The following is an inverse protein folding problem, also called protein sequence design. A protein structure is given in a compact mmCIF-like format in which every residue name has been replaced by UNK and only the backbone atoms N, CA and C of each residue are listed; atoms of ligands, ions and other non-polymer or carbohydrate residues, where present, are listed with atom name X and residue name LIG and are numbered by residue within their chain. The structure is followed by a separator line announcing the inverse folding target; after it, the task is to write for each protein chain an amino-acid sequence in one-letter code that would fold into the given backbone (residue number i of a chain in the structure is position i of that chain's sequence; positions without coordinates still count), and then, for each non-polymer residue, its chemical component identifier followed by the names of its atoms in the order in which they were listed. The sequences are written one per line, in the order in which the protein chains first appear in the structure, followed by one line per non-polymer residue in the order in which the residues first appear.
data_IF_235259460735
#
_entry.id   IF_235259460735
#
_cell.length_a   1.000
_cell.length_b   1.000
_cell.length_c   1.000
_cell.angle_alpha   90.00
_cell.angle_beta   90.00
_cell.angle_gamma   90.00
#
_symmetry.space_group_name_H-M   'P 1'
#
loop_
_entity.id
_entity.type
_entity.pdbx_description
1 polymer ?
#
# COMPACT_ATOMS: atom_id res chain seq x y z
N UNK A 1 5.00 9.17 18.38
CA UNK A 1 5.27 7.31 17.40
C UNK A 1 6.23 6.65 17.41
N UNK A 2 6.31 5.46 17.73
CA UNK A 2 7.45 4.53 17.49
C UNK A 2 8.81 4.98 16.37
N UNK A 3 9.81 4.53 16.45
CA UNK A 3 10.55 4.57 15.68
C UNK A 3 12.30 3.92 15.86
N UNK A 4 11.62 2.61 15.32
CA UNK A 4 12.93 1.61 15.22
C UNK A 4 13.98 1.93 13.86
N UNK A 5 15.41 1.75 14.85
CA UNK A 5 16.76 1.73 14.04
C UNK A 5 16.49 0.36 12.98
N UNK A 6 16.20 0.31 11.86
CA UNK A 6 16.10 -0.68 11.09
C UNK A 6 17.15 -0.68 10.05
N UNK A 7 17.72 -1.96 10.01
CA UNK A 7 19.27 -2.04 9.27
C UNK A 7 18.86 -2.25 7.81
N UNK A 8 19.44 -1.49 6.71
CA UNK A 8 19.05 -1.55 6.08
C UNK A 8 20.35 -1.77 4.77
N UNK A 9 19.54 -2.80 3.52
CA UNK A 9 21.05 -2.72 2.26
C UNK A 9 21.38 -1.44 1.84
N UNK A 10 22.67 -1.26 0.71
CA UNK A 10 23.23 -0.34 0.26
C UNK A 10 22.36 -0.12 -0.90
N UNK A 11 20.81 -0.64 -1.01
CA UNK A 11 19.82 -0.44 -1.95
C UNK A 11 19.06 0.64 -1.15
N UNK A 12 19.40 0.89 0.35
CA UNK A 12 18.47 1.66 1.52
C UNK A 12 16.84 0.26 1.41
N UNK A 13 17.12 -0.81 0.46
CA UNK A 13 15.84 -1.45 1.44
C UNK A 13 16.01 -2.16 3.08
N UNK A 14 15.10 -2.22 3.70
CA UNK A 14 15.27 -2.67 5.05
C UNK A 14 15.13 -3.86 5.30
N UNK A 15 16.13 -4.42 5.84
CA UNK A 15 16.53 -5.56 6.20
C UNK A 15 15.80 -6.43 7.62
N UNK A 16 14.98 -6.99 7.28
CA UNK A 16 13.99 -7.41 8.71
C UNK A 16 14.01 -8.60 8.89
N UNK A 17 13.70 -9.62 10.11
CA UNK A 17 13.39 -10.92 10.26
C UNK A 17 12.12 -10.69 10.76
N UNK A 18 11.74 -12.30 10.80
CA UNK A 18 9.93 -12.21 11.34
C UNK A 18 10.09 -11.73 12.69
N UNK A 19 11.25 -11.92 13.29
CA UNK A 19 10.95 -11.57 14.83
C UNK A 19 11.15 -10.08 14.82
N UNK A 20 12.05 -9.48 14.34
CA UNK A 20 11.87 -7.85 14.50
C UNK A 20 11.04 -7.17 13.89
N UNK A 21 10.02 -8.31 12.88
CA UNK A 21 8.18 -7.12 12.79
C UNK A 21 7.57 -7.58 13.60
N UNK A 22 7.74 -8.54 14.00
CA UNK A 22 6.71 -8.84 15.31
C UNK A 22 7.02 -8.11 16.53
N UNK A 23 8.26 -7.96 17.19
CA UNK A 23 8.60 -6.45 17.68
C UNK A 23 8.33 -5.42 17.54
N UNK A 24 8.53 -4.97 15.88
CA UNK A 24 8.24 -3.50 15.98
C UNK A 24 6.75 -3.37 16.00
N UNK A 25 6.11 -4.43 15.37
CA UNK A 25 4.41 -4.23 15.53
C UNK A 25 3.90 -4.24 16.81
N UNK A 26 4.31 -5.24 17.70
CA UNK A 26 4.04 -5.24 19.25
C UNK A 26 4.42 -3.78 19.67
N UNK A 27 5.89 -3.18 19.58
CA UNK A 27 6.17 -1.73 19.68
C UNK A 27 4.62 -0.84 19.15
N UNK A 28 4.49 -0.76 17.42
CA UNK A 28 3.28 0.08 17.48
C UNK A 28 2.11 -0.02 18.31
N UNK A 29 1.58 -1.17 18.61
CA UNK A 29 0.33 -1.27 18.97
C UNK A 29 0.71 -0.78 20.25
N UNK A 30 2.09 -1.06 21.13
CA UNK A 30 2.16 -0.86 22.46
C UNK A 30 1.68 1.05 22.76
N UNK A 31 2.70 1.84 21.57
CA UNK A 31 3.07 3.38 21.84
C UNK A 31 1.34 3.95 21.15
N UNK A 32 0.26 2.82 20.35
CA UNK A 32 -0.36 3.70 19.82
C UNK A 32 -1.93 2.87 21.13
N UNK A 33 -1.76 1.73 21.49
CA UNK A 33 -3.25 1.44 22.00
C UNK A 33 -2.25 0.24 23.43
N UNK A 34 -2.02 1.20 24.23
CA UNK A 34 -0.98 0.39 25.22
C UNK A 34 -1.71 -0.88 26.14
N UNK A 35 -3.29 -0.64 26.38
CA UNK A 35 -3.96 -1.48 26.99
C UNK A 35 -4.60 -2.79 26.05
N UNK A 36 -4.01 -3.13 24.51
CA UNK A 36 -3.83 -4.01 23.58
C UNK A 36 -3.12 -4.91 24.29
N UNK A 37 -1.87 -4.75 24.63
CA UNK A 37 -0.90 -5.52 25.06
C UNK A 37 -1.46 -6.00 26.37
N UNK A 38 -2.33 -5.36 27.06
CA UNK A 38 -2.81 -5.94 28.07
C UNK A 38 -3.53 -7.35 28.24
N UNK A 39 -4.76 -6.86 27.39
CA UNK A 39 -5.88 -7.42 27.33
C UNK A 39 -6.43 -7.41 25.77
N UNK A 40 -6.93 -8.64 25.27
CA UNK A 40 -7.36 -8.73 23.87
C UNK A 40 -8.17 -7.86 23.57
N UNK A 41 -7.96 -7.18 22.55
CA UNK A 41 -9.09 -5.96 22.00
C UNK A 41 -8.86 -5.56 20.62
N UNK A 42 -9.96 -5.52 20.20
CA UNK A 42 -9.68 -4.69 18.92
C UNK A 42 -8.81 -3.34 18.49
N UNK A 43 -8.33 -3.38 17.57
CA UNK A 43 -7.48 -2.20 17.08
C UNK A 43 -8.24 -1.35 15.97
N UNK A 44 -8.27 0.04 16.51
CA UNK A 44 -8.62 0.56 15.33
C UNK A 44 -7.90 0.76 14.16
N UNK A 45 -8.00 -0.07 12.90
CA UNK A 45 -6.84 0.23 12.32
C UNK A 45 -6.88 1.30 11.30
N UNK A 46 -8.25 2.27 11.22
CA UNK A 46 -8.24 3.57 10.56
C UNK A 46 -7.84 4.37 11.51
N UNK A 47 -7.64 4.72 12.49
CA UNK A 47 -7.22 5.50 13.70
C UNK A 47 -5.87 5.27 13.45
N UNK A 48 -5.46 4.17 13.58
CA UNK A 48 -3.64 3.56 13.37
C UNK A 48 -3.20 4.00 12.50
N UNK A 49 -3.92 4.17 11.11
CA UNK A 49 -3.80 4.56 9.63
C UNK A 49 -3.24 5.93 9.96
N UNK A 50 -4.46 6.77 10.49
CA UNK A 50 -4.47 8.18 10.20
C UNK A 50 -4.03 9.15 11.21
N UNK A 51 -4.44 8.88 12.40
CA UNK A 51 -3.76 9.59 13.69
C UNK A 51 -2.15 9.24 13.58
N UNK A 52 -2.28 8.00 13.65
CA UNK A 52 -0.75 7.35 14.39
C UNK A 52 0.31 7.19 13.05
N UNK A 53 0.09 7.32 12.14
CA UNK A 53 0.64 6.80 10.50
C UNK A 53 1.05 8.27 10.22
N UNK A 54 -0.39 8.95 10.23
CA UNK A 54 -0.75 10.39 9.08
C UNK A 54 -0.88 9.74 7.89
N UNK A 55 -1.32 8.84 7.46
CA UNK A 55 -1.92 8.17 6.27
C UNK A 55 -3.18 8.88 6.07
N UNK A 56 -3.67 9.95 4.64
CA UNK A 56 -4.75 9.59 4.01
C UNK A 56 -5.34 8.76 3.48
N UNK A 57 -6.96 8.40 3.35
CA UNK A 57 -7.41 7.16 3.23
C UNK A 57 -7.85 7.62 1.67
N UNK A 58 -8.23 7.19 0.54
CA UNK A 58 -9.24 6.73 -0.44
C UNK A 58 -9.70 5.56 -1.12
N UNK A 59 -10.35 5.68 -1.71
CA UNK A 59 -11.08 4.18 -1.89
C UNK A 59 -12.01 4.34 -3.51
N UNK A 60 -11.18 3.75 -4.16
CA UNK A 60 -11.42 3.35 -5.53
C UNK A 60 -11.64 2.23 -5.83
N UNK A 61 -11.93 1.75 -7.25
CA UNK A 61 -12.20 0.25 -8.14
C UNK A 61 -10.45 -0.04 -8.18
N UNK A 62 -9.91 -0.99 -7.55
CA UNK A 62 -8.21 -0.94 -8.17
C UNK A 62 -8.11 -1.76 -9.14
N UNK A 63 -9.07 -2.74 -9.76
CA UNK A 63 -8.98 -3.49 -10.67
C UNK A 63 -10.73 -4.17 -10.87
N UNK A 64 -10.51 -4.48 -12.12
CA UNK A 64 -11.77 -5.32 -12.98
C UNK A 64 -12.12 -6.56 -11.95
N UNK A 65 -11.80 -7.21 -11.19
CA UNK A 65 -11.99 -8.31 -10.79
C UNK A 65 -11.78 -8.56 -9.30
N UNK A 66 -11.35 -7.24 -8.64
CA UNK A 66 -10.69 -7.35 -7.29
C UNK A 66 -9.49 -8.28 -7.11
N UNK A 67 -8.71 -8.36 -7.66
CA UNK A 67 -7.40 -8.64 -7.34
C UNK A 67 -6.34 -7.79 -6.56
N UNK A 68 -6.55 -6.72 -7.29
CA UNK A 68 -5.86 -5.74 -5.92
C UNK A 68 -7.12 -4.80 -5.09
N UNK A 69 -6.01 -5.12 -3.48
CA UNK A 69 -6.89 -4.98 -2.80
C UNK A 69 -6.91 -3.80 -1.81
N UNK A 70 -5.81 -3.44 -1.65
CA UNK A 70 -4.94 -1.98 -1.22
C UNK A 70 -3.62 -2.16 -2.36
N UNK A 71 -3.58 -0.58 -2.01
CA UNK A 71 -2.34 0.63 -3.15
C UNK A 71 -1.59 1.93 -1.54
N UNK A 72 -0.59 1.61 -1.06
CA UNK A 72 0.18 2.51 -0.74
C UNK A 72 1.01 3.41 -1.68
N UNK A 73 0.79 5.05 -1.44
CA UNK A 73 1.19 6.15 -2.68
C UNK A 73 2.36 6.58 -1.63
N UNK A 74 3.54 6.58 -2.38
CA UNK A 74 4.69 7.12 -1.70
C UNK A 74 5.16 8.50 -1.65
N UNK A 75 4.83 8.63 -2.95
CA UNK A 75 4.77 10.19 -3.77
C UNK A 75 4.11 11.03 -4.38
N UNK A 76 3.81 11.78 -4.24
CA UNK A 76 2.28 12.68 -4.94
C UNK A 76 2.64 12.54 -6.56
N UNK A 77 1.68 12.03 -7.33
CA UNK A 77 1.18 11.70 -8.25
C UNK A 77 -0.09 11.83 -8.99
N UNK A 78 0.01 12.59 -10.01
CA UNK A 78 -1.43 12.39 -11.11
C UNK A 78 -1.74 11.07 -11.89
N UNK A 79 -0.46 9.77 -11.31
CA UNK A 79 -0.85 8.92 -12.30
C UNK A 79 -0.99 7.28 -11.29
N UNK A 80 -1.74 7.38 -10.88
CA UNK A 80 -2.42 6.27 -9.34
C UNK A 80 -3.03 5.77 -10.65
N UNK A 81 -2.97 4.30 -10.91
CA UNK A 81 -3.52 3.41 -12.15
C UNK A 81 -4.90 2.71 -11.23
N UNK A 82 -6.07 3.13 -11.55
CA UNK A 82 -7.75 2.96 -10.79
C UNK A 82 -8.76 2.17 -12.30
N UNK A 83 -9.30 1.05 -12.13
CA UNK A 83 -10.56 1.05 -12.71
C UNK A 83 -12.20 2.06 -12.55
N UNK A 84 -11.86 2.38 -13.71
CA UNK A 84 -13.38 2.57 -14.01
C UNK A 84 -14.56 1.92 -14.58
N UNK A 85 -15.72 1.61 -13.80
CA UNK A 85 -16.21 0.65 -13.70
C UNK A 85 -17.72 0.93 -14.80
N UNK A 86 -17.57 2.31 -15.15
CA UNK A 86 -18.25 2.85 -15.73
C UNK A 86 -18.02 2.30 -17.86
N UNK A 87 -16.63 2.87 -18.08
CA UNK A 87 -16.24 2.71 -19.18
C UNK A 87 -15.92 1.36 -19.57
N UNK A 88 -15.85 0.86 -18.20
CA UNK A 88 -14.70 -0.52 -18.17
C UNK A 88 -12.97 -0.66 -18.54
N UNK A 89 -12.43 0.30 -18.37
CA UNK A 89 -11.14 0.67 -18.71
C UNK A 89 -10.19 1.28 -17.41
N UNK A 90 -8.87 1.06 -17.97
CA UNK A 90 -8.04 1.30 -16.65
C UNK A 90 -8.28 3.16 -16.57
N UNK A 91 -7.85 4.23 -15.75
CA UNK A 91 -8.03 5.31 -15.74
C UNK A 91 -7.40 5.67 -14.15
N UNK A 92 -6.72 6.58 -14.57
CA UNK A 92 -5.67 7.93 -13.51
C UNK A 92 -6.21 9.01 -12.48
N UNK A 93 -6.04 8.59 -11.40
CA UNK A 93 -6.27 9.63 -10.57
C UNK A 93 -4.80 10.23 -9.78
N UNK A 94 -5.33 12.00 -9.22
CA UNK A 94 -3.70 12.07 -8.60
C UNK A 94 -3.89 11.93 -6.93
N UNK A 95 -3.28 11.27 -6.35
CA UNK A 95 -2.97 10.97 -4.86
C UNK A 95 -1.31 11.66 -4.16
N UNK A 96 -1.75 12.51 -3.24
CA UNK A 96 -0.66 12.86 -2.42
C UNK A 96 0.48 11.72 -1.78
N UNK A 97 1.34 12.20 -1.31
CA UNK A 97 2.01 11.22 -0.39
C UNK A 97 1.46 10.99 0.90
N UNK A 98 1.87 9.33 1.24
CA UNK A 98 1.09 8.47 2.57
C UNK A 98 -0.15 8.79 2.38
N UNK A 99 -1.15 8.08 0.97
CA UNK A 99 -2.21 8.13 0.41
C UNK A 99 -2.17 6.56 0.62
N UNK A 100 -3.03 5.92 1.40
CA UNK A 100 -3.66 4.38 1.45
C UNK A 100 -4.74 4.79 0.48
N UNK A 101 -4.94 3.63 -0.89
CA UNK A 101 -6.18 3.35 -1.50
C UNK A 101 -6.39 1.86 -1.20
N UNK A 102 -7.99 1.99 -0.91
CA UNK A 102 -8.22 0.73 -0.77
C UNK A 102 -9.49 0.17 -1.56
N UNK A 103 -9.35 -0.87 -2.26
CA UNK A 103 -10.50 -1.26 -3.26
C UNK A 103 -11.79 -1.28 -2.88
N UNK A 104 -12.45 -0.21 -3.52
CA UNK A 104 -14.15 -0.51 -2.77
C UNK A 104 -14.78 -1.48 -2.67
N UNK A 105 -14.08 -2.75 -3.30
CA UNK A 105 -15.35 -4.12 -3.30
C UNK A 105 -15.40 -4.34 -1.49
N UNK A 106 -13.88 -3.87 -0.85
CA UNK A 106 -13.94 -4.79 0.49
C UNK A 106 -14.84 -3.12 1.67
N UNK A 107 -15.34 -2.63 0.56
CA UNK A 107 -16.59 -1.88 1.94
C UNK A 107 -17.67 -2.29 1.68
N UNK A 108 -18.28 -3.99 0.82
CA UNK A 108 -19.25 -4.48 0.82
C UNK A 108 -19.47 -5.53 2.28
N UNK A 109 -20.61 -5.57 2.43
CA UNK A 109 -21.20 -6.39 3.32
C UNK A 109 -19.90 -8.13 3.97
N UNK A 110 -19.86 -8.16 4.36
CA UNK A 110 -18.83 -9.31 4.81
C UNK A 110 -17.56 -9.18 4.55
N UNK A 111 -17.00 -8.32 4.02
CA UNK A 111 -15.86 -7.90 3.60
C UNK A 111 -14.51 -7.55 4.71
N UNK A 112 -15.36 -7.42 5.88
CA UNK A 112 -14.33 -5.93 7.16
C UNK A 112 -13.02 -7.07 7.44
N UNK A 113 -12.59 -8.49 7.62
CA UNK A 113 -11.85 -9.15 7.88
C UNK A 113 -11.01 -8.75 6.77
N UNK A 114 -11.34 -8.66 5.67
CA UNK A 114 -10.41 -8.37 4.33
C UNK A 114 -9.85 -7.06 4.69
N UNK A 115 -10.92 -5.92 4.69
CA UNK A 115 -10.44 -4.45 4.49
C UNK A 115 -9.25 -4.31 5.99
N UNK A 116 -9.72 -4.93 7.19
CA UNK A 116 -9.13 -4.71 7.85
C UNK A 116 -7.39 -5.21 7.43
N UNK A 117 -7.44 -6.37 7.38
CA UNK A 117 -6.25 -7.15 6.73
C UNK A 117 -5.22 -6.24 5.91
N UNK A 118 -6.15 -5.70 4.82
CA UNK A 118 -5.58 -4.76 3.61
C UNK A 118 -4.87 -3.44 4.05
N UNK A 119 -5.91 -2.82 4.92
CA UNK A 119 -5.22 -1.74 5.75
C UNK A 119 -4.30 -1.52 6.68
N UNK A 120 -4.06 -2.94 7.14
CA UNK A 120 -3.17 -2.71 8.01
C UNK A 120 -1.65 -3.59 7.39
N UNK A 121 -1.85 -4.09 6.26
CA UNK A 121 -0.95 -4.22 5.29
C UNK A 121 -0.59 -2.96 4.34
N UNK A 122 -0.81 -2.29 4.24
CA UNK A 122 -0.58 -1.04 3.59
C UNK A 122 -0.13 -0.23 4.30
N UNK A 123 -1.07 -0.13 5.78
CA UNK A 123 -0.13 0.79 6.97
C UNK A 123 1.05 0.05 7.13
N UNK A 124 1.85 -0.99 7.07
CA UNK A 124 3.06 -1.44 7.60
C UNK A 124 3.97 -1.38 6.45
N UNK A 125 3.40 -0.75 5.03
CA UNK A 125 4.23 -0.62 3.69
C UNK A 125 4.08 1.01 4.16
N UNK A 126 3.65 1.36 4.42
CA UNK A 126 3.95 3.03 5.35
C UNK A 126 4.67 3.30 5.96
N UNK A 127 5.00 2.30 6.94
CA UNK A 127 5.72 2.45 8.17
C UNK A 127 7.29 1.73 7.89
N UNK A 128 7.16 0.52 7.06
CA UNK A 128 8.45 -0.09 6.83
C UNK A 128 9.24 0.78 5.19
N UNK A 129 8.96 1.42 4.12
CA UNK A 129 8.91 1.18 3.33
C UNK A 129 8.87 2.45 3.03
N UNK A 130 8.26 3.68 3.34
CA UNK A 130 8.17 5.20 2.96
C UNK A 130 9.45 5.59 2.78
N UNK A 131 10.22 5.26 3.51
CA UNK A 131 12.17 6.05 3.24
C UNK A 131 12.48 5.28 2.37
N UNK A 132 12.27 4.30 1.96
CA UNK A 132 13.09 3.58 0.48
C UNK A 132 12.31 3.79 -0.69
N UNK A 133 10.80 4.26 -0.89
CA UNK A 133 10.40 4.73 -1.93
C UNK A 133 10.33 6.03 -2.11
N UNK A 134 10.60 7.10 -0.76
CA UNK A 134 10.56 8.47 -0.68
C UNK A 134 11.47 8.85 -1.89
N UNK A 135 11.11 9.92 -2.87
CA UNK A 135 11.66 10.53 -4.03
C UNK A 135 12.81 11.45 -3.61
N UNK A 136 13.81 11.24 -4.49
CA UNK A 136 14.99 12.00 -3.72
C UNK A 136 15.39 12.98 -5.29
N UNK A 137 15.46 13.86 -4.84
CA UNK A 137 15.76 14.97 -6.00
C UNK A 137 17.08 15.34 -6.29
N UNK A 138 18.00 14.81 -5.34
CA UNK A 138 18.93 14.64 -5.67
C UNK A 138 19.85 13.07 -6.22
N UNK A 139 19.22 12.36 -6.55
CA UNK A 139 19.52 11.12 -6.77
C UNK A 139 18.88 11.18 -8.65
N UNK A 140 20.19 11.42 -9.93
CA UNK A 140 19.62 11.48 -11.00
C UNK A 140 19.49 10.46 -11.57
N UNK A 141 18.14 9.87 -11.55
CA UNK A 141 17.39 8.29 -12.03
C UNK A 141 17.98 8.42 -13.96
N UNK A 142 18.10 6.70 -14.36
CA UNK A 142 17.57 6.44 -15.89
C UNK A 142 16.15 7.83 -16.46
N UNK A 143 15.92 7.42 -15.75
CA UNK A 143 14.57 8.43 -15.79
C UNK A 143 14.43 9.56 -16.71
N UNK A 144 14.94 10.12 -15.39
CA UNK A 144 15.10 11.68 -15.53
C UNK A 144 16.46 12.39 -16.72
N UNK A 145 17.23 11.30 -16.81
CA UNK A 145 18.20 11.48 -18.29
C UNK A 145 16.74 11.06 -19.33
N UNK A 146 16.25 10.33 -19.75
CA UNK A 146 15.19 9.94 -20.86
C UNK A 146 13.88 11.04 -20.83
N UNK A 147 13.91 12.01 -19.16
CA UNK A 147 13.06 12.91 -19.43
C UNK A 147 11.71 12.46 -18.99
N UNK A 148 11.69 11.39 -18.80
CA UNK A 148 10.37 10.43 -18.66
C UNK A 148 9.83 10.68 -17.24
N UNK A 149 8.69 11.18 -16.83
CA UNK A 149 8.71 11.19 -15.38
C UNK A 149 8.74 10.07 -14.22
N UNK A 150 9.33 9.97 -13.49
CA UNK A 150 9.80 8.73 -12.59
C UNK A 150 7.91 7.79 -12.32
N UNK A 151 7.70 6.62 -12.55
CA UNK A 151 6.59 5.87 -12.17
C UNK A 151 6.56 6.30 -10.76
N UNK A 152 5.41 6.63 -10.68
CA UNK A 152 4.82 6.80 -9.22
C UNK A 152 4.97 5.34 -8.41
N UNK A 153 5.72 5.62 -7.31
CA UNK A 153 6.16 4.93 -6.87
C UNK A 153 5.29 4.07 -5.46
N UNK A 154 4.21 3.03 -5.79
CA UNK A 154 3.09 2.66 -5.72
C UNK A 154 3.26 0.94 -5.65
N UNK A 155 2.86 0.95 -4.24
CA UNK A 155 3.01 -0.49 -3.73
C UNK A 155 1.81 -1.29 -3.99
N UNK A 156 1.15 -2.41 -4.29
CA UNK A 156 -0.32 -2.86 -4.27
C UNK A 156 -0.04 -4.11 -3.62
N UNK A 157 -1.16 -4.36 -2.88
CA UNK A 157 -1.48 -5.64 -2.20
C UNK A 157 -2.40 -6.50 -3.31
N UNK A 158 -2.09 -7.53 -3.82
CA UNK A 158 -2.62 -8.90 -4.80
C UNK A 158 -3.19 -9.92 -4.08
N UNK A 159 -4.21 -9.49 -4.57
CA UNK A 159 -5.52 -11.05 -3.94
C UNK A 159 -4.67 -12.54 -4.63
N UNK A 160 -3.66 -13.16 -4.51
CA UNK A 160 -2.91 -14.62 -5.03
C UNK A 160 -4.01 -15.97 -5.31
N UNK A 161 -5.29 -16.06 -4.56
CA UNK A 161 -6.52 -16.44 -4.77
C UNK A 161 -6.81 -16.33 -6.13
N UNK A 162 -7.53 -15.32 -7.10
CA UNK A 162 -7.53 -14.73 -7.74
C UNK A 162 -6.72 -14.71 -9.02
N UNK A 163 -5.52 -14.72 -9.07
CA UNK A 163 -4.33 -13.93 -9.75
C UNK A 163 -4.29 -15.78 -10.64
N UNK A 164 -4.18 -16.68 -10.04
CA UNK A 164 -4.15 -18.29 -10.18
C UNK A 164 -5.69 -19.22 -11.40
N UNK A 165 -6.68 -18.12 -11.26
CA UNK A 165 -7.46 -18.20 -11.87
C UNK A 165 -7.70 -17.95 -13.42
N UNK A 166 -7.21 -17.10 -13.35
CA UNK A 166 -7.31 -15.44 -14.51
C UNK A 166 -6.51 -15.92 -16.08
N UNK A 167 -5.41 -17.03 -15.75
CA UNK A 167 -4.84 -17.36 -16.76
C UNK A 167 -5.45 -17.53 -18.09
N UNK A 168 -6.59 -18.14 -17.99
CA UNK A 168 -7.15 -18.90 -18.63
C UNK A 168 -8.05 -18.24 -19.66
N UNK A 169 -8.42 -17.06 -19.76
CA UNK A 169 -9.45 -16.08 -20.55
C UNK A 169 -8.93 -14.39 -20.00
N UNK A 170 -8.52 -13.56 -20.21
CA UNK A 170 -9.00 -12.48 -20.64
C UNK A 170 -7.60 -11.34 -21.22
N UNK A 171 -8.38 -10.39 -21.11
CA UNK A 171 -7.69 -9.24 -22.32
C UNK A 171 -7.41 -8.36 -21.67
N UNK A 172 -6.28 -7.66 -22.13
CA UNK A 172 -5.32 -6.17 -22.50
C UNK A 172 -5.46 -5.48 -21.29
N UNK A 173 -6.40 -5.58 -20.12
CA UNK A 173 -6.32 -4.69 -18.88
C UNK A 173 -4.82 -4.69 -17.96
N UNK A 174 -4.41 -6.38 -17.95
CA UNK A 174 -3.31 -7.28 -17.10
C UNK A 174 -1.60 -5.92 -17.71
N UNK A 175 -2.00 -5.46 -19.00
CA UNK A 175 -0.54 -5.15 -18.84
C UNK A 175 0.03 -3.97 -19.07
N UNK A 176 -1.21 -3.20 -18.71
CA UNK A 176 -0.60 -1.82 -17.82
C UNK A 176 -0.01 -1.96 -16.25
N UNK A 177 -0.28 -2.79 -15.77
CA UNK A 177 0.60 -2.83 -14.24
C UNK A 177 1.43 -4.21 -14.00
N UNK A 178 1.39 -4.57 -14.46
CA UNK A 178 2.53 -5.58 -15.10
C UNK A 178 3.76 -5.37 -15.16
N UNK A 179 4.30 -4.02 -15.74
CA UNK A 179 5.36 -3.34 -15.64
C UNK A 179 6.07 -2.21 -14.71
N UNK A 180 5.66 -2.31 -13.65
CA UNK A 180 5.67 -1.26 -12.59
C UNK A 180 6.88 -2.20 -11.78
#
# INVERSE_FOLDING_TARGET
MYRPEIKRKRSGAPVLSRKEIDVIGQNIVGDFMPEALKSPQEIDIDLLAQDYLGMDQDFQYLSHCGVYLGMTVFNDTDKVPVYDPQNNCADYISAKAHTVIIDKMLLEENQEHRYRFTMGHEAGHEFLHKEYFAYDPDQITLFDLMGETPAPMVQCRVDTKKVFGFFENKPRCFYAMSRI
#
